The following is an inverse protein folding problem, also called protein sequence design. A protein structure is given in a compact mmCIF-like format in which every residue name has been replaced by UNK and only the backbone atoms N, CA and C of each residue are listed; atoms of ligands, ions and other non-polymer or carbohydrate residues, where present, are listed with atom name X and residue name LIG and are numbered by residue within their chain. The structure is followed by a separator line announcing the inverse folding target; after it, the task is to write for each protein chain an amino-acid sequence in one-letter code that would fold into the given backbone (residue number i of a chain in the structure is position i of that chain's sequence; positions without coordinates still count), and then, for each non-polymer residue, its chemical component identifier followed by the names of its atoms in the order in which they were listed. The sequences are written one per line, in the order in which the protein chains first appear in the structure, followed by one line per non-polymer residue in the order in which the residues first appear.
data_IF_604575938393
#
_entry.id   IF_604575938393
#
_cell.length_a   1.000
_cell.length_b   1.000
_cell.length_c   1.000
_cell.angle_alpha   90.00
_cell.angle_beta   90.00
_cell.angle_gamma   90.00
#
_symmetry.space_group_name_H-M   'P 1'
#
loop_
_entity.id
_entity.type
_entity.pdbx_description
1 polymer ?
#
# COMPACT_ATOMS: atom_id res chain seq x y z
N UNK A 1 -5.55 4.05 -15.65
CA UNK A 1 -5.87 3.78 -14.38
C UNK A 1 -6.86 2.75 -14.02
N UNK A 2 -8.60 3.89 -14.30
CA UNK A 2 -9.44 2.75 -14.00
C UNK A 2 -9.45 1.31 -14.63
N UNK A 3 -9.26 1.68 -16.27
CA UNK A 3 -9.67 0.33 -17.23
C UNK A 3 -7.82 -0.80 -16.92
N UNK A 4 -7.43 0.05 -16.60
CA UNK A 4 -6.18 -0.89 -15.93
C UNK A 4 -5.79 -1.73 -14.99
N UNK A 5 -7.15 -1.07 -13.89
CA UNK A 5 -7.20 -2.24 -12.47
C UNK A 5 -7.83 -3.10 -12.78
N UNK A 6 -9.11 -3.68 -13.73
CA UNK A 6 -10.17 -4.32 -13.91
C UNK A 6 -10.11 -5.31 -13.30
N UNK A 7 -8.83 -6.07 -14.35
CA UNK A 7 -8.37 -7.52 -14.70
C UNK A 7 -7.71 -8.26 -13.24
N UNK A 8 -7.20 -6.81 -12.73
CA UNK A 8 -6.33 -7.18 -11.15
C UNK A 8 -6.83 -7.18 -9.95
N UNK A 9 -8.62 -6.99 -9.80
CA UNK A 9 -9.32 -6.78 -8.97
C UNK A 9 -10.03 -8.36 -8.52
N UNK A 10 -9.67 -8.62 -7.16
CA UNK A 10 -10.30 -10.27 -6.62
C UNK A 10 -11.58 -9.33 -5.71
N UNK A 11 -12.02 -9.77 -5.93
CA UNK A 11 -13.28 -9.80 -4.67
C UNK A 11 -14.76 -10.82 -5.02
N UNK A 12 -15.65 -10.68 -4.41
CA UNK A 12 -15.97 -10.44 -3.29
C UNK A 12 -15.31 -11.29 -2.13
N UNK A 13 -14.14 -10.77 -0.85
CA UNK A 13 -13.41 -11.84 -0.18
C UNK A 13 -14.42 -11.54 1.47
N UNK A 14 -14.85 -12.74 1.78
CA UNK A 14 -15.44 -12.75 3.09
C UNK A 14 -14.57 -11.86 4.24
N UNK A 15 -15.35 -11.30 4.83
CA UNK A 15 -14.72 -9.89 5.44
C UNK A 15 -14.20 -10.51 7.07
N UNK A 16 -14.93 -11.36 7.57
CA UNK A 16 -13.76 -12.22 8.44
C UNK A 16 -12.52 -13.06 7.98
N UNK A 17 -12.52 -13.79 7.07
CA UNK A 17 -11.59 -13.96 6.65
C UNK A 17 -10.49 -12.93 6.24
N UNK A 18 -10.71 -11.82 5.27
CA UNK A 18 -10.02 -10.95 5.43
C UNK A 18 -9.65 -10.44 6.57
N UNK A 19 -9.98 -9.87 7.35
CA UNK A 19 -9.15 -9.88 8.85
C UNK A 19 -8.36 -10.95 9.38
N UNK A 20 -9.17 -12.23 9.52
CA UNK A 20 -8.03 -13.08 9.88
C UNK A 20 -6.70 -13.68 9.14
N UNK A 21 -6.52 -13.51 7.67
CA UNK A 21 -5.94 -13.21 7.02
C UNK A 21 -4.50 -11.87 6.98
N UNK A 22 -5.06 -11.25 6.78
CA UNK A 22 -4.33 -9.67 6.43
C UNK A 22 -4.30 -8.58 7.94
N UNK A 23 -5.42 -9.32 8.97
CA UNK A 23 -4.68 -8.43 10.28
C UNK A 23 -4.92 -9.10 11.25
N UNK A 24 -4.21 -10.65 10.99
CA UNK A 24 -4.57 -11.44 12.83
C UNK A 24 -4.47 -11.24 13.91
N UNK A 25 -5.41 -11.36 14.65
CA UNK A 25 -5.11 -10.51 16.03
C UNK A 25 -3.72 -11.44 17.02
N UNK A 26 -3.32 -12.77 16.42
CA UNK A 26 -2.48 -13.18 17.26
C UNK A 26 -1.16 -13.31 16.62
N UNK A 27 -1.00 -11.87 15.60
CA UNK A 27 0.35 -11.48 15.22
C UNK A 27 0.37 -9.58 15.48
N UNK A 28 -0.69 -9.14 17.05
CA UNK A 28 -0.77 -7.93 16.97
C UNK A 28 -0.33 -8.22 18.48
N UNK A 29 1.10 -7.74 18.69
CA UNK A 29 1.33 -7.99 20.41
C UNK A 29 0.02 -7.09 21.53
N UNK A 30 0.11 -7.64 22.20
CA UNK A 30 -0.49 -6.93 23.50
C UNK A 30 -1.42 -5.67 23.00
N UNK A 31 -2.68 -6.58 21.98
CA UNK A 31 -3.99 -6.67 20.94
C UNK A 31 -4.57 -6.41 22.40
N UNK A 32 -5.33 -4.88 22.57
CA UNK A 32 -6.54 -4.02 23.65
C UNK A 32 -7.85 -4.24 22.16
N UNK A 33 -8.79 -4.94 23.07
CA UNK A 33 -9.77 -4.83 22.45
C UNK A 33 -10.24 -3.19 22.26
N UNK A 34 -10.87 -3.12 21.26
CA UNK A 34 -11.65 -1.28 21.29
C UNK A 34 -12.74 -1.21 22.18
N UNK A 35 -13.35 0.19 22.01
CA UNK A 35 -14.86 -0.21 22.51
C UNK A 35 -15.82 -0.58 22.03
N UNK A 36 -16.83 -1.60 22.99
CA UNK A 36 -18.09 -2.10 22.55
C UNK A 36 -18.75 -1.34 21.09
N UNK A 37 -19.06 -2.34 20.51
CA UNK A 37 -19.58 -1.50 19.14
C UNK A 37 -21.04 -1.77 19.70
N UNK A 38 -22.15 -0.58 19.27
CA UNK A 38 -23.44 -1.62 19.27
C UNK A 38 -24.05 -0.84 18.12
N UNK A 39 -24.89 -1.40 17.61
CA UNK A 39 -25.89 -1.25 16.09
C UNK A 39 -26.59 0.35 16.71
N UNK A 40 -26.15 1.23 15.42
CA UNK A 40 -26.61 2.47 15.46
C UNK A 40 -25.44 3.08 15.68
N UNK A 41 -24.45 3.33 15.97
CA UNK A 41 -23.29 4.17 16.26
C UNK A 41 -23.01 4.78 15.28
N UNK A 42 -23.15 4.17 13.72
CA UNK A 42 -23.44 5.28 12.89
C UNK A 42 -24.53 6.07 12.31
N UNK A 43 -25.42 5.90 13.14
CA UNK A 43 -26.70 6.31 12.68
C UNK A 43 -26.72 7.80 11.81
N UNK A 44 -25.96 9.04 12.46
CA UNK A 44 -25.94 10.29 12.41
C UNK A 44 -25.32 10.18 10.75
N UNK A 45 -24.00 9.17 10.70
CA UNK A 45 -23.75 9.48 9.03
C UNK A 45 -24.60 8.90 7.63
N UNK A 46 -25.45 7.73 8.40
CA UNK A 46 -26.85 7.42 7.53
C UNK A 46 -27.91 8.47 6.93
N UNK A 47 -27.68 9.51 8.35
CA UNK A 47 -29.06 10.12 8.24
C UNK A 47 -28.45 11.60 7.54
N UNK A 48 -27.38 11.51 6.91
CA UNK A 48 -26.84 12.75 6.37
C UNK A 48 -27.38 12.92 5.18
N UNK A 49 -27.51 14.52 4.83
CA UNK A 49 -28.73 15.10 3.94
C UNK A 49 -27.46 14.45 2.18
N UNK A 50 -26.42 14.82 2.03
CA UNK A 50 -25.52 14.72 1.10
C UNK A 50 -24.49 14.07 1.70
N UNK A 51 -23.30 13.49 0.62
CA UNK A 51 -21.75 12.83 0.78
C UNK A 51 -21.04 13.45 1.51
N UNK A 52 -20.86 15.58 1.67
CA UNK A 52 -19.98 15.84 2.70
C UNK A 52 -20.32 15.90 3.97
N UNK A 53 -21.57 15.60 4.01
CA UNK A 53 -22.13 16.32 5.55
C UNK A 53 -22.06 14.72 5.99
N UNK A 54 -21.70 13.36 5.54
CA UNK A 54 -21.53 12.12 5.83
C UNK A 54 -20.18 12.40 6.66
N UNK A 55 -18.91 12.60 6.38
CA UNK A 55 -17.44 12.67 6.65
C UNK A 55 -17.63 13.05 8.37
N UNK A 56 -17.85 14.22 8.91
CA UNK A 56 -17.85 14.34 10.19
C UNK A 56 -18.21 13.70 10.89
N UNK A 57 -19.71 13.08 10.76
CA UNK A 57 -19.54 12.10 11.74
C UNK A 57 -19.53 11.06 11.69
N UNK A 58 -18.95 10.39 10.56
CA UNK A 58 -18.25 9.14 10.39
C UNK A 58 -17.00 8.85 11.31
N UNK A 59 -16.11 10.10 11.03
CA UNK A 59 -15.27 10.50 11.92
C UNK A 59 -15.17 10.24 13.06
N UNK A 60 -15.92 11.14 13.37
CA UNK A 60 -16.51 11.24 14.63
C UNK A 60 -17.18 9.62 15.51
N UNK A 61 -18.09 8.99 15.09
CA UNK A 61 -18.44 7.44 15.10
C UNK A 61 -17.13 6.74 15.11
N UNK A 62 -16.05 6.79 13.91
CA UNK A 62 -15.49 6.08 14.46
C UNK A 62 -13.71 5.82 14.90
N UNK A 63 -13.39 7.25 15.43
CA UNK A 63 -12.09 7.81 16.24
C UNK A 63 -12.32 6.75 17.50
N UNK A 64 -13.50 6.80 18.76
CA UNK A 64 -13.40 5.94 19.74
C UNK A 64 -12.73 4.68 19.01
N UNK A 65 -12.76 3.57 18.46
CA UNK A 65 -12.66 3.02 17.89
C UNK A 65 -10.81 2.58 17.64
N UNK A 66 -10.09 3.39 17.05
CA UNK A 66 -9.29 3.43 17.05
C UNK A 66 -8.08 4.88 17.47
N UNK A 67 -8.23 4.78 18.84
CA UNK A 67 -7.29 6.01 19.15
C UNK A 67 -6.18 6.33 18.98
N UNK A 68 -5.55 5.43 17.80
CA UNK A 68 -3.91 5.79 17.86
C UNK A 68 -3.81 6.56 16.20
N UNK A 69 -5.24 6.26 15.76
CA UNK A 69 -5.48 6.70 14.17
C UNK A 69 -5.61 8.53 14.63
N UNK A 70 -5.70 9.18 13.62
CA UNK A 70 -6.03 10.48 13.52
C UNK A 70 -6.75 10.09 11.83
N UNK A 71 -7.95 10.74 12.11
CA UNK A 71 -8.95 10.87 11.03
C UNK A 71 -9.06 12.18 10.64
N UNK A 72 -8.94 12.64 9.78
CA UNK A 72 -8.81 13.72 9.05
C UNK A 72 -9.75 14.20 7.67
N UNK A 73 -10.89 15.08 7.88
CA UNK A 73 -11.57 15.17 6.60
C UNK A 73 -10.65 16.23 5.38
N UNK A 74 -10.30 15.50 4.47
CA UNK A 74 -9.70 15.85 3.82
C UNK A 74 -9.73 16.81 2.20
N UNK A 75 -11.19 16.28 2.10
CA UNK A 75 -11.97 16.23 1.10
C UNK A 75 -11.93 17.84 0.42
N UNK A 76 -11.38 19.15 1.33
CA UNK A 76 -11.14 20.34 0.49
C UNK A 76 -9.40 20.60 0.46
N UNK A 77 -8.45 19.90 0.97
CA UNK A 77 -7.28 20.02 1.03
C UNK A 77 -6.24 18.65 0.80
N UNK A 78 -6.26 18.75 -0.77
CA UNK A 78 -5.80 17.51 -1.08
C UNK A 78 -4.44 17.76 -1.60
N UNK A 79 -3.56 16.81 -1.69
CA UNK A 79 -2.08 17.12 -2.07
C UNK A 79 -1.96 17.43 -3.05
N UNK A 80 -0.67 18.49 -2.72
CA UNK A 80 -0.35 19.56 -4.78
C UNK A 80 0.94 18.80 -4.61
N UNK A 81 1.88 18.39 -4.01
CA UNK A 81 3.17 18.13 -4.05
C UNK A 81 3.28 16.33 -3.71
N UNK A 82 2.44 15.80 -4.40
CA UNK A 82 2.30 14.60 -4.54
C UNK A 82 3.48 13.29 -5.77
N UNK A 83 3.94 14.66 -6.56
CA UNK A 83 4.71 14.51 -7.95
C UNK A 83 4.00 13.82 -8.90
N UNK A 84 2.53 14.52 -9.19
CA UNK A 84 1.93 14.07 -10.04
C UNK A 84 1.60 15.35 -10.74
N UNK A 85 0.81 15.61 -11.63
CA UNK A 85 0.33 16.70 -12.11
C UNK A 85 -1.27 16.93 -11.33
N UNK A 86 -1.65 16.00 -10.78
CA UNK A 86 -3.10 16.01 -10.58
C UNK A 86 -2.98 16.07 -8.55
N UNK A 87 -3.90 16.89 -8.44
CA UNK A 87 -4.11 16.84 -6.55
C UNK A 87 -4.84 15.57 -6.07
N UNK A 88 -4.05 14.71 -5.21
CA UNK A 88 -4.59 13.46 -4.02
C UNK A 88 -5.29 14.40 -3.50
N UNK A 89 -6.43 13.98 -3.70
CA UNK A 89 -7.18 14.06 -2.69
C UNK A 89 -8.69 13.39 -1.96
N UNK A 90 -8.53 12.49 -1.43
CA UNK A 90 -9.03 11.75 -0.41
C UNK A 90 -10.20 12.06 -0.14
N UNK A 91 -11.54 11.92 0.39
CA UNK A 91 -12.37 12.56 1.66
C UNK A 91 -12.30 12.25 3.03
N UNK A 92 -11.40 11.36 3.42
CA UNK A 92 -11.02 11.19 4.47
C UNK A 92 -9.49 10.56 4.10
N UNK A 93 -8.42 11.37 5.11
CA UNK A 93 -7.18 11.15 5.24
C UNK A 93 -6.97 10.41 6.83
N UNK A 94 -6.04 9.27 6.76
CA UNK A 94 -6.08 8.98 8.36
C UNK A 94 -4.63 8.36 8.17
N UNK A 95 -3.54 8.91 9.21
CA UNK A 95 -2.94 9.40 9.93
C UNK A 95 -2.20 8.35 11.33
N UNK A 96 -1.56 7.84 11.76
CA UNK A 96 -0.92 6.79 12.51
C UNK A 96 -0.50 7.93 13.76
N UNK A 97 -0.33 8.36 15.02
CA UNK A 97 -0.16 8.95 16.38
C UNK A 97 1.38 8.96 16.21
N UNK A 98 2.23 7.70 15.43
CA UNK A 98 3.49 7.83 15.29
C UNK A 98 3.63 9.17 15.13
N UNK A 99 3.49 9.88 14.05
CA UNK A 99 4.16 11.01 13.24
C UNK A 99 3.56 12.38 14.22
N UNK A 100 3.11 11.96 15.60
CA UNK A 100 2.90 13.00 16.79
C UNK A 100 1.55 12.77 16.60
N UNK A 101 1.31 13.87 17.75
CA UNK A 101 0.18 14.77 19.06
C UNK A 101 -0.89 14.89 17.66
N UNK A 102 -0.43 15.74 16.87
CA UNK A 102 -1.39 16.00 15.64
C UNK A 102 -1.01 15.82 14.29
N UNK A 103 -2.05 15.65 13.50
CA UNK A 103 -2.12 14.99 11.89
C UNK A 103 -1.63 16.35 11.44
N UNK A 104 -1.01 15.87 10.15
CA UNK A 104 -0.82 17.30 9.04
C UNK A 104 -2.33 17.86 8.72
N UNK A 105 -2.38 19.07 8.44
CA UNK A 105 -3.53 19.93 8.21
C UNK A 105 -3.48 20.31 6.95
N UNK A 106 -3.14 19.00 6.28
CA UNK A 106 -3.63 18.48 4.54
C UNK A 106 -3.53 17.83 4.40
N UNK A 107 -3.66 17.24 3.34
CA UNK A 107 -3.38 15.97 2.71
C UNK A 107 -2.21 15.57 2.57
N UNK A 108 -1.35 15.05 3.06
CA UNK A 108 0.30 14.04 2.57
C UNK A 108 0.50 12.63 2.48
N UNK A 109 0.45 12.78 1.15
CA UNK A 109 -0.07 11.34 0.45
C UNK A 109 1.64 10.42 0.99
N UNK A 110 2.80 11.35 1.29
CA UNK A 110 4.03 10.63 1.97
C UNK A 110 3.90 10.15 3.29
N UNK A 111 2.98 10.43 3.73
CA UNK A 111 2.21 9.96 5.61
C UNK A 111 1.51 9.42 5.50
N UNK A 112 0.24 9.36 4.69
CA UNK A 112 -0.88 9.03 4.67
C UNK A 112 -0.91 7.25 5.14
N UNK A 113 -1.65 6.75 6.30
CA UNK A 113 -1.30 5.17 6.06
C UNK A 113 -3.16 4.78 5.44
N UNK A 114 -4.06 5.12 5.78
CA UNK A 114 -5.19 5.20 4.65
C UNK A 114 -6.10 5.95 4.31
N UNK A 115 -6.56 5.51 3.04
CA UNK A 115 -7.59 6.70 2.43
C UNK A 115 -8.37 6.17 2.41
N UNK A 116 -10.05 6.98 2.81
CA UNK A 116 -11.30 6.69 2.31
C UNK A 116 -11.66 7.54 1.55
N UNK A 117 -12.63 6.84 0.63
CA UNK A 117 -13.74 7.67 -0.60
C UNK A 117 -15.06 7.68 -0.36
N UNK A 118 -15.70 8.38 -0.54
CA UNK A 118 -17.12 8.14 -0.14
C UNK A 118 -17.52 8.21 -1.27
N UNK A 119 -19.07 7.56 -2.04
CA UNK A 119 -20.12 7.40 -2.64
C UNK A 119 -21.28 7.40 -2.14
N UNK A 120 -22.63 8.47 -2.50
CA UNK A 120 -23.88 8.26 -2.13
C UNK A 120 -24.72 7.12 -3.44
N UNK A 121 -23.88 6.99 -4.65
CA UNK A 121 -25.21 6.48 -5.78
C UNK A 121 -24.37 4.96 -6.12
N UNK A 122 -25.23 3.88 -6.25
CA UNK A 122 -25.12 2.58 -6.60
C UNK A 122 -24.42 2.37 -8.17
N UNK A 123 -24.56 3.70 -8.51
CA UNK A 123 -24.22 3.66 -10.10
C UNK A 123 -22.33 4.15 -10.40
N UNK A 124 -22.22 4.59 -8.71
CA UNK A 124 -20.74 4.68 -8.74
C UNK A 124 -19.72 3.87 -8.03
N UNK A 125 -20.59 2.68 -7.29
CA UNK A 125 -20.31 1.55 -6.94
C UNK A 125 -19.61 0.62 -8.24
N UNK A 126 -18.43 0.52 -7.95
CA UNK A 126 -17.80 -0.65 -9.36
C UNK A 126 -17.89 -2.34 -9.14
N UNK A 127 -17.95 -2.54 -8.03
CA UNK A 127 -18.04 -3.81 -7.23
C UNK A 127 -19.56 -4.38 -7.37
N UNK A 128 -19.08 -5.72 -8.20
CA UNK A 128 -20.26 -6.66 -8.13
C UNK A 128 -21.02 -7.14 -6.38
N UNK A 129 -21.93 -7.67 -6.74
CA UNK A 129 -22.66 -8.48 -5.27
C UNK A 129 -22.93 -9.52 -6.06
N UNK A 130 -21.84 -11.41 -6.22
CA UNK A 130 -22.27 -12.26 -6.72
C UNK A 130 -23.58 -12.55 -6.21
N UNK A 131 -24.40 -13.01 -6.44
CA UNK A 131 -25.86 -13.65 -6.65
C UNK A 131 -25.48 -14.92 -6.12
N UNK A 132 -24.76 -15.72 -6.69
CA UNK A 132 -24.68 -16.99 -6.81
C UNK A 132 -23.86 -17.82 -6.32
N UNK A 133 -23.25 -19.02 -5.61
CA UNK A 133 -22.04 -19.57 -5.04
C UNK A 133 -21.16 -20.41 -6.25
N UNK A 134 -21.51 -20.33 -7.62
CA UNK A 134 -20.60 -20.65 -9.19
C UNK A 134 -19.77 -19.05 -9.44
N UNK A 135 -19.24 -18.78 -8.40
CA UNK A 135 -18.38 -17.40 -8.77
C UNK A 135 -16.97 -17.43 -10.11
N UNK A 136 -16.83 -18.37 -10.47
CA UNK A 136 -15.58 -19.00 -11.14
C UNK A 136 -16.17 -17.67 -12.52
N UNK A 137 -17.29 -18.03 -13.45
CA UNK A 137 -17.54 -17.44 -14.19
C UNK A 137 -18.02 -16.17 -14.14
N UNK A 138 -17.95 -15.49 -12.78
CA UNK A 138 -18.47 -13.81 -12.82
C UNK A 138 -17.44 -13.24 -12.85
N UNK A 139 -17.41 -11.79 -13.48
CA UNK A 139 -16.77 -10.53 -13.29
C UNK A 139 -16.84 -10.02 -12.02
N UNK A 140 -16.26 -9.65 -11.17
CA UNK A 140 -16.11 -9.13 -9.51
C UNK A 140 -16.74 -7.33 -10.24
N UNK A 141 -16.46 -6.63 -11.18
CA UNK A 141 -16.12 -5.38 -11.41
C UNK A 141 -17.06 -5.63 -12.57
N UNK A 142 -17.99 -4.54 -12.61
CA UNK A 142 -18.80 -4.49 -13.86
C UNK A 142 -18.86 -3.16 -14.48
N UNK A 143 -18.05 -2.95 -14.99
CA UNK A 143 -17.64 -1.58 -15.86
C UNK A 143 -18.47 -0.77 -16.26
N UNK A 144 -18.74 0.71 -16.01
CA UNK A 144 -19.12 1.88 -16.85
C UNK A 144 -18.44 2.99 -16.40
N UNK A 145 -18.83 3.71 -17.36
CA UNK A 145 -17.99 4.87 -17.68
C UNK A 145 -17.65 5.79 -16.11
N UNK A 146 -18.96 5.78 -15.27
CA UNK A 146 -18.53 6.28 -13.85
C UNK A 146 -18.18 5.46 -13.10
N UNK A 147 -18.22 3.66 -13.10
CA UNK A 147 -17.75 2.92 -12.07
C UNK A 147 -15.67 2.86 -12.35
N UNK A 148 -15.62 3.12 -13.43
CA UNK A 148 -14.25 2.99 -14.45
C UNK A 148 -13.95 4.18 -13.25
N UNK A 149 -14.63 5.55 -13.76
CA UNK A 149 -13.67 6.14 -13.00
C UNK A 149 -13.51 6.67 -11.35
N UNK A 150 -14.48 6.46 -11.06
CA UNK A 150 -14.61 5.69 -9.58
C UNK A 150 -13.23 5.00 -8.95
N UNK A 151 -13.19 3.68 -9.97
CA UNK A 151 -11.91 2.73 -10.08
C UNK A 151 -10.82 3.65 -9.81
N UNK A 152 -10.37 4.55 -11.10
CA UNK A 152 -9.52 5.14 -11.48
C UNK A 152 -9.05 6.53 -10.17
N UNK A 153 -9.91 6.79 -9.53
CA UNK A 153 -9.90 7.81 -8.50
C UNK A 153 -9.17 6.94 -7.10
N UNK A 154 -9.99 6.07 -6.42
CA UNK A 154 -9.33 5.09 -5.54
C UNK A 154 -8.05 4.42 -6.23
N UNK A 155 -8.05 4.23 -6.97
CA UNK A 155 -6.42 3.36 -7.67
C UNK A 155 -5.55 4.69 -7.72
N UNK A 156 -5.82 5.76 -7.82
CA UNK A 156 -4.80 6.78 -8.12
C UNK A 156 -4.50 7.41 -6.71
N UNK A 157 -5.02 7.09 -5.81
CA UNK A 157 -4.99 7.29 -4.31
C UNK A 157 -3.79 6.12 -3.86
N UNK A 158 -3.98 4.77 -4.05
CA UNK A 158 -3.57 3.90 -3.40
C UNK A 158 -1.83 4.28 -4.60
N UNK A 159 -2.30 4.61 -5.53
CA UNK A 159 -0.62 5.20 -6.45
C UNK A 159 0.21 5.85 -5.69
N UNK A 160 -0.34 6.75 -5.59
CA UNK A 160 0.00 7.93 -4.55
C UNK A 160 0.57 7.36 -3.56
N UNK A 161 -0.01 7.18 -2.65
CA UNK A 161 0.71 6.43 -1.56
C UNK A 161 1.68 5.41 -1.44
N UNK A 162 1.19 3.97 -2.48
CA UNK A 162 2.68 3.37 -2.90
C UNK A 162 3.84 3.80 -3.63
N UNK A 163 3.65 5.01 -4.35
CA UNK A 163 4.65 5.81 -5.22
C UNK A 163 5.76 6.32 -3.64
N UNK A 164 5.23 6.89 -2.89
CA UNK A 164 5.72 8.02 -1.96
C UNK A 164 6.33 7.79 -1.11
N UNK A 165 5.88 6.40 -0.39
CA UNK A 165 5.84 5.65 0.63
C UNK A 165 6.79 3.85 0.11
N UNK A 166 7.84 4.07 1.28
CA UNK A 166 7.98 2.28 1.12
C UNK A 166 7.29 1.06 1.64
N UNK A 167 6.37 0.79 1.23
CA UNK A 167 5.31 0.26 1.56
C UNK A 167 4.97 -0.88 0.60
N UNK A 168 5.34 -2.41 0.75
CA UNK A 168 5.01 -3.47 0.35
C UNK A 168 3.81 -4.00 -0.26
N UNK A 169 2.40 -3.25 0.59
CA UNK A 169 0.80 -2.87 0.56
C UNK A 169 0.22 -1.57 1.02
N UNK A 170 -0.70 -1.56 0.87
CA UNK A 170 -1.95 -0.74 1.33
C UNK A 170 -3.45 -0.97 1.49
N UNK A 171 -3.51 -0.36 2.75
CA UNK A 171 -5.07 -0.41 2.53
C UNK A 171 -5.93 0.92 2.25
N UNK A 172 -6.83 1.09 2.16
CA UNK A 172 -8.21 1.78 1.92
C UNK A 172 -9.66 1.43 2.25
N UNK A 173 -10.29 2.60 2.30
CA UNK A 173 -11.93 2.11 2.58
C UNK A 173 -12.92 3.10 1.76
N UNK A 174 -13.71 1.85 0.66
CA UNK A 174 -14.88 2.97 -0.03
C UNK A 174 -16.11 2.65 0.82
N UNK A 175 -16.40 3.61 0.56
CA UNK A 175 -18.08 3.77 1.91
C UNK A 175 -18.76 4.38 0.33
N UNK A 176 -19.63 3.09 0.11
CA UNK A 176 -21.32 3.67 -0.86
C UNK A 176 -22.20 3.51 0.13
N UNK A 177 -22.70 5.01 0.60
CA UNK A 177 -23.88 5.16 1.79
C UNK A 177 -24.05 4.52 2.72
N UNK A 178 -24.70 3.39 3.07
CA UNK A 178 -24.86 2.65 4.11
C UNK A 178 -23.78 1.01 4.21
N UNK A 179 -23.09 0.68 3.79
CA UNK A 179 -21.96 -0.14 3.90
C UNK A 179 -20.53 0.50 3.00
N UNK A 180 -19.31 -0.33 3.33
CA UNK A 180 -18.12 0.04 2.89
C UNK A 180 -17.70 -1.51 2.73
N UNK A 181 -16.33 -1.21 2.10
CA UNK A 181 -15.66 -2.12 1.55
C UNK A 181 -14.04 -1.61 1.95
N UNK A 182 -13.42 -2.85 2.58
CA UNK A 182 -12.11 -2.22 3.15
C UNK A 182 -11.37 -3.17 1.42
N UNK A 183 -10.49 -2.45 0.64
CA UNK A 183 -9.18 -2.56 0.18
C UNK A 183 -8.22 -3.07 0.42
N UNK A 184 -7.36 -3.89 0.00
CA UNK A 184 -6.17 -4.30 0.47
C UNK A 184 -5.20 -4.50 -0.81
N UNK A 185 -4.08 -3.51 -0.67
CA UNK A 185 -3.99 -3.08 -2.53
C UNK A 185 -2.25 -4.01 -2.45
N UNK A 186 -2.00 -4.61 -3.05
CA UNK A 186 -0.35 -5.24 -3.36
C UNK A 186 0.08 -4.49 -5.02
N UNK A 187 1.06 -5.05 -5.55
CA UNK A 187 1.87 -4.58 -7.10
C UNK A 187 1.10 -5.33 -7.77
N UNK A 188 0.59 -6.86 -7.66
CA UNK A 188 -0.21 -7.08 -8.89
C UNK A 188 -1.73 -7.12 -8.72
N UNK A 189 -1.96 -6.71 -7.68
CA UNK A 189 -3.74 -6.29 -7.60
C UNK A 189 -4.49 -5.94 -6.19
N UNK A 190 -5.47 -5.83 -6.10
CA UNK A 190 -6.11 -5.57 -5.20
C UNK A 190 -7.44 -6.99 -4.89
N UNK A 191 -7.54 -7.18 -3.30
CA UNK A 191 -8.39 -7.57 -2.31
C UNK A 191 -9.38 -6.78 -2.05
N UNK A 192 -10.74 -7.34 -2.28
CA UNK A 192 -11.79 -5.97 -2.28
C UNK A 192 -12.76 -7.10 -1.25
N UNK A 193 -13.03 -6.77 0.47
CA UNK A 193 -14.01 -7.59 0.90
C UNK A 193 -15.64 -7.20 0.35
N UNK A 194 -16.17 -8.35 1.27
CA UNK A 194 -17.81 -8.36 1.03
C UNK A 194 -18.30 -6.90 1.54
N UNK A 195 -19.35 -6.34 1.08
CA UNK A 195 -19.86 -5.21 1.45
C UNK A 195 -20.37 -5.56 2.93
N UNK A 196 -19.55 -4.42 3.50
CA UNK A 196 -19.63 -4.31 5.35
C UNK A 196 -21.03 -3.17 5.78
N UNK A 197 -21.96 -3.82 5.94
CA UNK A 197 -22.81 -2.81 6.75
C UNK A 197 -22.59 -2.34 8.14
N UNK A 198 -21.79 -0.56 7.64
CA UNK A 198 -21.13 -0.33 9.43
C UNK A 198 -21.82 0.01 10.35
N UNK A 199 -22.97 0.16 10.40
CA UNK A 199 -23.98 0.80 10.81
C UNK A 199 -24.67 -0.66 12.09
N UNK A 200 -24.32 -2.00 11.52
CA UNK A 200 -24.84 -2.91 12.41
C UNK A 200 -23.92 -3.98 12.37
N UNK A 201 -22.80 -4.22 11.72
CA UNK A 201 -21.83 -5.24 11.76
C UNK A 201 -20.38 -4.17 12.09
N UNK A 202 -20.08 -5.09 12.81
CA UNK A 202 -18.69 -4.24 13.80
C UNK A 202 -17.44 -4.58 13.02
N UNK A 203 -17.38 -5.25 11.86
CA UNK A 203 -16.13 -5.37 11.24
C UNK A 203 -15.09 -4.20 11.15
N UNK A 204 -15.93 -3.42 10.43
CA UNK A 204 -15.21 -2.29 10.19
C UNK A 204 -14.62 -1.43 11.52
N UNK A 205 -15.23 -1.44 12.61
CA UNK A 205 -14.36 -1.42 13.75
C UNK A 205 -13.52 -2.07 14.18
N UNK A 206 -13.49 -3.35 14.21
CA UNK A 206 -12.56 -4.40 14.20
C UNK A 206 -11.05 -3.88 13.44
N UNK A 207 -11.46 -3.63 12.24
CA UNK A 207 -10.35 -3.66 10.86
C UNK A 207 -9.74 -2.29 11.63
N UNK A 208 -10.69 -1.01 11.52
CA UNK A 208 -9.45 0.23 12.29
C UNK A 208 -8.89 -0.10 13.56
N UNK A 209 -9.16 -1.16 14.95
CA UNK A 209 -8.48 -1.16 16.16
C UNK A 209 -7.75 -2.34 15.60
N UNK A 210 -7.85 -2.89 14.66
CA UNK A 210 -6.67 -4.08 14.62
C UNK A 210 -5.43 -3.51 13.60
N UNK A 211 -5.69 -2.80 12.77
CA UNK A 211 -4.30 -1.86 12.10
C UNK A 211 -3.70 -0.93 12.93
N UNK A 212 -4.91 0.14 13.75
CA UNK A 212 -4.23 1.19 14.92
C UNK A 212 -3.17 0.20 15.29
N UNK A 213 -3.34 -1.11 15.96
CA UNK A 213 -2.03 -1.60 17.02
C UNK A 213 -1.26 -2.53 15.96
N UNK A 214 -1.52 -2.77 15.08
CA UNK A 214 -0.55 -3.90 14.02
C UNK A 214 0.79 -3.47 14.49
N UNK A 215 1.45 -4.20 14.01
CA UNK A 215 2.94 -3.72 14.10
C UNK A 215 3.18 -3.37 12.17
N UNK A 216 4.45 -2.48 12.21
CA UNK A 216 4.91 -2.17 10.82
C UNK A 216 3.96 -2.65 9.59
N UNK A 217 4.71 -4.04 9.75
CA UNK A 217 5.24 -5.27 8.39
C UNK A 217 3.60 -5.51 8.24
N UNK A 218 2.70 -5.15 8.82
CA UNK A 218 0.92 -5.96 9.15
C UNK A 218 0.22 -4.47 8.37
N UNK A 219 0.68 -3.71 8.98
CA UNK A 219 -0.11 -2.27 8.30
C UNK A 219 0.92 -1.75 6.47
N UNK A 220 1.92 -2.45 6.00
CA UNK A 220 2.23 -2.75 5.13
C UNK A 220 3.77 -2.02 4.17
N UNK A 221 3.95 -1.49 5.38
CA UNK A 221 5.50 -0.86 5.53
C UNK A 221 6.64 -1.43 5.56
N UNK A 222 7.57 -1.48 4.36
CA UNK A 222 8.42 -2.34 4.28
C UNK A 222 9.81 -1.79 5.75
N UNK A 223 10.28 -3.40 6.03
CA UNK A 223 10.82 -2.84 7.32
C UNK A 223 12.02 -2.86 7.25
N UNK A 224 12.61 -3.39 5.95
CA UNK A 224 14.07 -3.48 5.37
C UNK A 224 14.48 -1.60 4.67
N UNK A 225 13.79 -0.98 5.04
CA UNK A 225 13.79 0.19 4.78
C UNK A 225 14.08 0.96 6.05
N UNK A 226 14.74 2.30 6.70
CA UNK A 226 14.49 3.28 7.54
C UNK A 226 15.10 3.92 7.20
N UNK A 227 14.61 4.89 7.99
CA UNK A 227 15.62 6.39 8.40
C UNK A 227 17.00 6.03 8.59
N UNK A 228 18.11 6.95 8.12
CA UNK A 228 19.53 6.91 8.29
C UNK A 228 19.61 7.05 9.94
N UNK A 229 19.86 6.29 10.50
CA UNK A 229 19.85 6.63 12.27
C UNK A 229 21.02 7.41 12.14
N UNK A 230 22.11 7.40 11.70
CA UNK A 230 23.76 8.19 11.72
C UNK A 230 23.53 9.47 11.30
N UNK A 231 23.39 10.44 12.16
CA UNK A 231 23.13 11.76 11.61
C UNK A 231 24.86 11.81 10.54
N UNK A 232 25.88 11.59 11.32
CA UNK A 232 27.14 12.13 10.94
C UNK A 232 27.26 11.21 9.17
N UNK A 233 26.81 10.09 9.34
CA UNK A 233 26.52 9.07 8.06
C UNK A 233 25.78 9.56 7.15
N UNK A 234 24.51 10.19 7.82
CA UNK A 234 23.79 10.55 6.57
C UNK A 234 24.20 12.20 6.02
N UNK A 235 24.64 12.98 7.00
CA UNK A 235 25.60 14.13 6.46
C UNK A 235 26.50 14.18 5.44
N UNK A 236 26.88 13.08 5.65
CA UNK A 236 28.17 12.67 4.72
C UNK A 236 27.53 11.93 3.41
N UNK A 237 26.53 11.25 3.07
CA UNK A 237 25.99 10.98 2.26
C UNK A 237 25.10 11.66 1.44
N UNK A 238 24.85 12.90 2.32
CA UNK A 238 24.48 13.85 1.54
C UNK A 238 25.38 14.50 0.93
N UNK A 239 26.03 15.45 1.37
CA UNK A 239 27.44 15.79 0.81
C UNK A 239 28.44 15.01 -0.73
N UNK A 240 28.00 13.42 -0.33
CA UNK A 240 28.84 12.67 -1.82
C UNK A 240 27.92 12.73 -2.44
N UNK A 241 26.60 12.91 -2.08
CA UNK A 241 25.82 12.89 -3.39
C UNK A 241 24.55 13.95 -3.98
N UNK A 242 25.80 15.23 -3.44
CA UNK A 242 25.30 16.75 -3.95
C UNK A 242 23.76 16.81 -3.65
N UNK A 243 23.37 16.19 -2.30
CA UNK A 243 22.00 16.64 -1.83
C UNK A 243 21.86 18.12 -1.12
N UNK A 244 20.75 18.50 -0.51
CA UNK A 244 20.50 19.52 0.02
C UNK A 244 20.42 19.04 1.64
N UNK A 245 21.05 19.75 2.42
CA UNK A 245 20.96 19.73 3.99
C UNK A 245 20.08 19.27 4.46
N UNK A 246 18.34 19.19 4.00
CA UNK A 246 17.36 18.99 4.75
C UNK A 246 16.62 17.50 4.20
N UNK A 247 17.13 17.21 2.92
CA UNK A 247 17.28 15.74 2.34
C UNK A 247 16.80 14.77 3.03
N UNK A 248 15.70 14.23 3.48
CA UNK A 248 15.63 13.20 3.94
C UNK A 248 16.40 11.57 3.23
N UNK A 249 17.26 11.08 4.37
CA UNK A 249 18.07 9.64 3.59
C UNK A 249 17.59 8.92 4.81
N UNK A 250 17.60 7.65 3.53
CA UNK A 250 17.05 6.52 4.42
C UNK A 250 18.58 5.28 4.19
N UNK A 251 18.25 4.66 4.87
CA UNK A 251 19.49 3.37 4.73
C UNK A 251 18.35 2.10 4.52
N UNK A 252 19.24 1.04 3.54
CA UNK A 252 18.64 -0.30 3.29
C UNK A 252 19.92 -1.03 3.37
N UNK A 253 19.48 -2.77 3.69
CA UNK A 253 20.69 -3.55 3.51
C UNK A 253 20.30 -4.28 2.19
N UNK A 254 21.32 -4.40 1.50
CA UNK A 254 21.18 -6.09 0.53
C UNK A 254 22.24 -7.53 0.93
N UNK A 255 21.73 -8.55 0.98
CA UNK A 255 22.58 -9.32 1.05
C UNK A 255 23.93 -9.53 0.28
N UNK A 256 25.19 -9.49 0.99
CA UNK A 256 26.55 -10.32 -0.09
C UNK A 256 26.49 -11.48 -0.60
N UNK A 257 26.70 -12.30 -1.38
CA UNK A 257 27.01 -13.45 -1.68
C UNK A 257 28.21 -14.16 -1.72
N UNK A 258 28.88 -12.84 -1.40
CA UNK A 258 30.66 -13.38 -1.41
C UNK A 258 31.20 -13.49 -0.14
N UNK A 259 30.88 -13.04 0.93
CA UNK A 259 31.66 -12.56 1.99
C UNK A 259 30.54 -12.69 3.46
N UNK A 260 29.28 -12.85 3.05
CA UNK A 260 28.13 -12.55 4.35
C UNK A 260 27.83 -11.82 4.95
N UNK A 261 28.86 -10.60 4.67
CA UNK A 261 28.75 -9.37 4.99
C UNK A 261 27.00 -8.23 4.40
N UNK A 262 26.44 -7.84 5.49
CA UNK A 262 25.22 -7.07 4.99
C UNK A 262 26.11 -5.61 3.73
N UNK A 263 25.51 -5.73 2.30
CA UNK A 263 25.98 -4.37 1.97
C UNK A 263 24.87 -3.04 2.41
N UNK A 264 25.44 -2.47 3.08
CA UNK A 264 24.42 -0.75 3.46
C UNK A 264 24.64 0.14 3.17
N UNK A 265 23.65 0.92 2.19
CA UNK A 265 23.74 2.14 1.69
C UNK A 265 22.69 3.00 1.78
N UNK A 266 23.36 4.36 1.61
CA UNK A 266 22.12 5.26 2.21
C UNK A 266 22.06 5.77 1.21
N UNK A 267 20.72 7.04 0.67
CA UNK A 267 19.86 7.05 -0.42
C UNK A 267 19.23 7.83 -0.06
N UNK A 268 18.94 8.92 -0.95
CA UNK A 268 17.67 9.84 -0.37
C UNK A 268 16.12 9.03 -1.03
N UNK A 269 14.97 9.45 -0.91
CA UNK A 269 13.35 9.06 -1.25
C UNK A 269 13.72 9.34 -2.53
N UNK A 270 13.72 8.18 -3.62
CA UNK A 270 13.45 8.34 -5.07
C UNK A 270 12.89 8.95 -5.50
N UNK A 271 12.79 9.66 -6.79
CA UNK A 271 11.62 10.24 -7.38
C UNK A 271 10.30 9.58 -7.64
N UNK A 272 8.76 9.93 -7.49
CA UNK A 272 7.87 9.47 -7.46
C UNK A 272 7.15 8.97 -9.19
N UNK A 273 7.58 8.04 -10.08
CA UNK A 273 7.21 8.16 -11.30
C UNK A 273 6.49 6.62 -12.02
N UNK A 274 5.70 6.39 -10.77
CA UNK A 274 4.53 5.32 -10.69
C UNK A 274 3.09 5.75 -11.80
N UNK A 275 2.50 5.62 -12.41
CA UNK A 275 1.14 5.73 -12.92
C UNK A 275 0.26 4.83 -12.50
N UNK A 276 0.33 4.07 -11.99
CA UNK A 276 -0.58 2.71 -10.98
C UNK A 276 -0.07 1.95 -10.14
N UNK A 277 -1.12 1.91 -9.28
CA UNK A 277 -0.40 0.64 -8.06
C UNK A 277 0.34 -0.43 -8.09
N UNK A 278 0.25 -0.91 -9.43
CA UNK A 278 0.68 -2.07 -9.68
C UNK A 278 1.85 -2.57 -10.70
N UNK A 279 2.60 -3.45 -11.11
CA UNK A 279 3.42 -4.03 -11.52
C UNK A 279 4.76 -3.86 -10.66
N UNK A 280 5.68 -2.93 -11.20
CA UNK A 280 7.12 -3.29 -11.05
C UNK A 280 7.94 -2.12 -9.47
N UNK A 281 6.91 -1.46 -9.69
CA UNK A 281 7.35 -0.03 -8.88
C UNK A 281 8.77 0.44 -8.48
N UNK A 282 9.70 0.01 -10.13
CA UNK A 282 11.11 0.73 -9.79
C UNK A 282 11.42 1.76 -9.50
N UNK A 283 12.24 1.47 -8.26
CA UNK A 283 13.15 2.89 -7.95
C UNK A 283 14.42 2.90 -8.17
N UNK A 284 14.80 3.82 -8.70
CA UNK A 284 16.28 3.89 -8.77
C UNK A 284 16.72 5.39 -8.02
N UNK A 285 18.01 5.06 -7.46
CA UNK A 285 18.78 6.58 -7.24
C UNK A 285 20.19 6.29 -7.14
N UNK A 286 20.91 7.03 -7.27
CA UNK A 286 22.13 6.86 -6.52
C UNK A 286 22.08 6.93 -5.36
N UNK A 287 22.99 6.15 -4.50
CA UNK A 287 22.88 6.30 -2.98
C UNK A 287 24.82 5.96 -2.59
N UNK A 288 24.87 6.33 -1.47
CA UNK A 288 26.25 6.17 -0.72
C UNK A 288 26.44 4.77 0.01
N UNK A 289 27.67 4.55 -0.54
CA UNK A 289 28.09 2.80 0.62
C UNK A 289 28.95 3.17 1.67
N UNK A 290 28.49 3.72 2.63
CA UNK A 290 29.74 4.22 3.95
C UNK A 290 30.60 3.20 4.11
N UNK A 291 30.75 1.96 3.85
CA UNK A 291 31.61 0.64 4.54
C UNK A 291 32.72 0.77 3.60
N UNK A 292 32.36 1.04 1.91
CA UNK A 292 33.62 0.84 0.94
C UNK A 292 33.89 2.46 0.63
N UNK A 293 33.40 3.47 0.93
CA UNK A 293 33.11 5.20 0.64
C UNK A 293 33.12 5.39 -1.04
N UNK A 294 32.35 4.47 -1.48
CA UNK A 294 31.91 4.83 -2.70
C UNK A 294 30.24 5.69 -3.41
N UNK A 295 30.38 6.32 -3.93
CA UNK A 295 28.76 6.18 -4.69
C UNK A 295 28.60 4.55 -5.11
N UNK A 296 27.83 4.54 -4.96
CA UNK A 296 26.54 3.31 -6.13
C UNK A 296 25.32 3.89 -6.40
N UNK A 297 25.01 3.08 -6.88
CA UNK A 297 23.58 2.91 -8.07
C UNK A 297 22.41 1.83 -7.31
N UNK A 298 21.32 2.26 -6.12
CA UNK A 298 20.64 1.66 -6.06
C UNK A 298 19.13 1.35 -6.67
N UNK A 299 18.94 -0.59 -7.02
CA UNK A 299 17.34 -0.44 -8.09
C UNK A 299 16.49 -1.10 -7.12
N UNK A 300 15.93 -0.69 -6.55
CA UNK A 300 14.67 -1.17 -5.88
C UNK A 300 13.46 -1.67 -6.84
N UNK A 301 13.10 -3.06 -6.85
CA UNK A 301 12.26 -3.49 -7.78
C UNK A 301 10.85 -4.44 -7.30
N UNK A 302 10.03 -4.38 -7.45
CA UNK A 302 9.08 -5.70 -7.66
C UNK A 302 9.62 -6.56 -8.80
N UNK A 303 10.00 -7.74 -9.12
CA UNK A 303 10.03 -8.26 -10.00
C UNK A 303 9.72 -8.91 -10.36
N UNK A 304 9.31 -10.03 -11.55
CA UNK A 304 8.12 -11.06 -11.43
C UNK A 304 8.68 -12.08 -10.94
N UNK A 305 7.85 -13.31 -10.28
CA UNK A 305 7.68 -13.91 -9.77
C UNK A 305 7.16 -15.42 -10.48
N UNK A 306 8.34 -16.24 -11.11
CA UNK A 306 8.18 -16.79 -12.01
C UNK A 306 9.12 -18.15 -12.16
N UNK A 307 8.88 -19.11 -12.57
CA UNK A 307 9.82 -20.32 -12.09
C UNK A 307 10.91 -20.05 -13.29
N UNK A 308 10.59 -19.86 -14.78
CA UNK A 308 10.99 -19.29 -15.56
C UNK A 308 11.43 -17.84 -16.03
N UNK A 309 11.81 -17.02 -15.04
CA UNK A 309 12.49 -15.54 -14.43
C UNK A 309 13.49 -15.90 -13.94
N UNK A 310 14.63 -15.43 -14.31
CA UNK A 310 15.80 -15.06 -13.76
C UNK A 310 15.78 -13.95 -13.36
N UNK A 311 16.49 -13.81 -11.94
CA UNK A 311 17.06 -12.31 -11.61
C UNK A 311 17.86 -11.62 -12.31
N UNK A 312 17.88 -10.23 -12.62
CA UNK A 312 18.89 -9.06 -13.03
C UNK A 312 20.32 -9.87 -12.63
N UNK A 313 20.55 -10.03 -11.65
CA UNK A 313 21.69 -9.91 -10.74
C UNK A 313 22.53 -11.42 -11.58
N UNK A 314 21.60 -12.15 -12.07
CA UNK A 314 22.43 -13.64 -12.29
C UNK A 314 22.85 -13.34 -13.82
N UNK A 315 22.12 -12.16 -14.41
CA UNK A 315 22.58 -11.86 -15.77
C UNK A 315 23.81 -11.60 -15.61
N UNK A 316 24.05 -10.23 -14.27
CA UNK A 316 25.23 -9.90 -14.18
C UNK A 316 25.91 -9.84 -14.14
N UNK A 317 26.11 -11.78 -13.11
CA UNK A 317 27.03 -12.30 -12.58
C UNK A 317 27.53 -13.50 -14.32
N UNK A 318 27.11 -13.54 -14.72
CA UNK A 318 27.38 -13.97 -16.27
C UNK A 318 28.23 -13.34 -16.97
N UNK A 319 27.47 -12.02 -17.39
CA UNK A 319 28.19 -11.32 -18.59
C UNK A 319 29.21 -11.45 -17.99
N UNK A 320 29.92 -10.66 -16.29
CA UNK A 320 30.97 -10.71 -15.37
C UNK A 320 31.63 -11.81 -15.88
N UNK A 321 31.70 -13.12 -15.50
CA UNK A 321 32.21 -13.99 -15.80
C UNK A 321 32.98 -14.38 -16.58
N UNK A 322 31.93 -13.96 -18.36
CA UNK A 322 32.30 -14.26 -19.51
C UNK A 322 32.63 -12.65 -20.35
N UNK A 323 33.33 -11.91 -19.23
CA UNK A 323 34.38 -10.77 -19.24
C UNK A 323 33.72 -9.61 -20.28
N UNK A 324 32.61 -9.56 -20.35
CA UNK A 324 31.84 -8.70 -21.63
C UNK A 324 32.31 -7.57 -21.14
N UNK A 325 32.81 -6.74 -21.74
CA UNK A 325 33.06 -5.05 -21.51
C UNK A 325 32.20 -4.35 -21.84
N UNK A 326 31.94 -2.99 -21.00
CA UNK A 326 31.09 -1.92 -21.36
C UNK A 326 29.91 -1.80 -20.10
N UNK A 327 29.61 -3.11 -19.94
CA UNK A 327 28.77 -3.60 -18.81
C UNK A 327 28.79 -2.62 -16.97
N UNK A 328 27.91 -2.61 -16.63
CA UNK A 328 27.55 -1.84 -15.36
C UNK A 328 28.29 -3.15 -14.39
N UNK A 329 29.03 -2.81 -13.37
CA UNK A 329 29.43 -3.84 -12.39
C UNK A 329 28.24 -3.84 -11.14
N UNK A 330 27.64 -4.84 -10.87
CA UNK A 330 26.65 -5.65 -10.11
C UNK A 330 27.43 -6.01 -9.18
N UNK A 331 27.45 -4.97 -7.78
CA UNK A 331 28.31 -4.77 -6.57
C UNK A 331 27.77 -6.04 -5.78
N UNK A 332 26.26 -6.45 -5.80
CA UNK A 332 25.46 -7.34 -5.60
C UNK A 332 23.92 -7.05 -5.33
N UNK A 333 22.92 -7.87 -5.80
CA UNK A 333 21.66 -8.22 -5.45
C UNK A 333 20.69 -9.78 -5.22
N UNK A 334 20.13 -9.48 -4.44
CA UNK A 334 18.63 -10.59 -3.74
C UNK A 334 17.46 -10.22 -3.89
N UNK A 335 16.40 -11.29 -3.74
CA UNK A 335 15.16 -11.05 -3.47
C UNK A 335 15.44 -10.38 -1.68
N UNK A 336 14.78 -9.38 -1.67
CA UNK A 336 14.33 -9.00 0.09
C UNK A 336 14.25 -10.54 0.78
N UNK A 337 15.05 -10.18 1.72
CA UNK A 337 15.11 -11.92 3.17
C UNK A 337 14.38 -10.86 4.37
N UNK A 338 13.87 -11.10 3.80
CA UNK A 338 12.57 -10.45 5.42
C UNK A 338 11.31 -11.51 6.19
N UNK A 339 11.07 -11.75 7.05
CA UNK A 339 9.32 -12.07 7.36
C UNK A 339 8.85 -11.27 7.99
N UNK A 340 7.60 -11.58 7.25
CA UNK A 340 6.92 -12.00 6.59
C UNK A 340 7.78 -11.54 4.81
N UNK A 341 7.60 -13.11 3.76
CA UNK A 341 8.37 -12.92 2.85
C UNK A 341 7.63 -11.29 1.89
N UNK A 342 8.02 -10.32 1.20
CA UNK A 342 8.03 -9.64 0.89
C UNK A 342 7.36 -10.01 -0.94
N UNK A 343 6.41 -10.78 -1.08
CA UNK A 343 5.55 -11.45 -2.14
C UNK A 343 4.34 -11.47 -2.24
N UNK A 344 4.17 -10.84 -3.44
CA UNK A 344 2.57 -10.76 -3.44
C UNK A 344 1.49 -11.94 -3.42
N UNK A 345 0.83 -11.99 -2.94
CA UNK A 345 -0.69 -13.19 -2.65
C UNK A 345 -1.53 -13.55 -3.62
N UNK A 346 -1.75 -12.45 -4.03
CA UNK A 346 -2.82 -12.60 -5.04
C UNK A 346 -3.49 -13.69 -5.68
N UNK A 347 -2.27 -14.17 -6.62
CA UNK A 347 -2.29 -15.37 -7.09
C UNK A 347 -3.11 -16.69 -6.32
N UNK A 348 -2.58 -16.29 -5.07
CA UNK A 348 -2.89 -17.36 -3.95
C UNK A 348 -4.64 -17.06 -3.61
N UNK A 349 -5.42 -16.20 -3.60
CA UNK A 349 -6.80 -15.97 -3.59
C UNK A 349 -7.65 -15.81 -4.56
N UNK A 350 -6.98 -15.72 -5.81
CA UNK A 350 -7.65 -16.55 -7.24
C UNK A 350 -8.44 -17.05 -7.32
N UNK A 351 -7.47 -18.32 -6.52
CA UNK A 351 -8.03 -19.70 -6.55
C UNK A 351 -8.59 -19.95 -5.57
N UNK A 352 -9.21 -19.10 -4.40
CA UNK A 352 -10.32 -19.31 -3.61
C UNK A 352 -11.62 -19.20 -4.18
N UNK A 353 -12.45 -19.80 -3.42
CA UNK A 353 -13.80 -20.14 -3.59
C UNK A 353 -14.87 -19.29 -4.07
N UNK A 354 -14.50 -18.25 -3.32
CA UNK A 354 -15.42 -17.20 -3.11
C UNK A 354 -15.04 -16.18 -4.19
N UNK A 355 -14.01 -16.23 -4.87
CA UNK A 355 -13.58 -14.83 -5.72
C UNK A 355 -14.05 -15.17 -6.95
N UNK A 356 -14.29 -13.89 -7.54
CA UNK A 356 -14.82 -13.94 -8.81
C UNK A 356 -13.80 -14.19 -9.86
N UNK A 357 -13.59 -15.18 -10.94
CA UNK A 357 -12.00 -15.52 -11.55
C UNK A 357 -12.58 -14.76 -13.25
N UNK A 358 -13.87 -14.00 -13.83
CA UNK A 358 -13.56 -14.24 -15.16
C UNK A 358 -12.96 -13.01 -15.69
N UNK A 359 -11.97 -13.33 -16.42
CA UNK A 359 -11.37 -12.08 -16.90
C UNK A 359 -10.06 -11.17 -16.05
N UNK A 360 -9.53 -12.21 -14.86
CA UNK A 360 -8.42 -11.79 -14.13
C UNK A 360 -7.34 -12.06 -14.42
N UNK A 361 -6.43 -11.11 -14.75
CA UNK A 361 -5.15 -11.29 -14.91
C UNK A 361 -4.11 -11.35 -13.82
N UNK A 362 -3.54 -12.21 -13.02
CA UNK A 362 -3.07 -11.95 -12.11
C UNK A 362 -1.32 -11.58 -12.18
N UNK A 363 -0.27 -11.12 -12.11
CA UNK A 363 1.09 -11.65 -12.40
C UNK A 363 1.71 -11.21 -11.24
N UNK A 364 2.16 -12.32 -10.67
CA UNK A 364 2.79 -12.61 -9.12
C UNK A 364 4.29 -11.90 -9.14
N UNK A 365 4.23 -11.23 -8.03
CA UNK A 365 5.92 -10.07 -7.87
C UNK A 365 6.57 -10.63 -6.28
N UNK A 366 8.12 -10.57 -6.27
CA UNK A 366 8.55 -9.99 -5.84
C UNK A 366 9.60 -9.44 -5.62
N UNK A 367 9.91 -8.40 -4.53
CA UNK A 367 10.56 -7.52 -3.63
C UNK A 367 11.98 -7.71 -4.14
N UNK A 368 12.98 -7.30 -4.54
CA UNK A 368 14.66 -7.74 -5.32
C UNK A 368 15.29 -6.35 -5.28
N UNK A 369 16.46 -6.25 -5.14
CA UNK A 369 17.32 -5.14 -4.97
C UNK A 369 18.46 -5.56 -5.18
#
# INVERSE_FOLDING_TARGET
IGDDLIDSIIGPMPTQQFLDDFLPISCIPSYSRPRPFWKGCFQTTLDATDELKMYDPFIESISPFAPQLHFVNSHSLGDKDNGYPFETKPDISIYHKLLGDKAPENCESSLIDIHIEFKRYTWDDPFGIPTTTARRDLAFIAPTPNKTNTLGQIGAYATSQLASQFHTHCYSVYVNRDHTRIIWWERDGAIITEPIFYNINSALTRFFSQYAQAPRELRGIDTMVSPACDDKVAKLARSKLALPDETAMFETTVPRTTDGLPFTVIFACPGVYSTTPFGRATRTCPAYDPKGKHLVFLKDSWRLDGDDIIPEGHFYAELAANHVPHIPQCLTSSDVKCSPQQKTQMQKYSQCRWACQKGLAITPHIHYR
#
